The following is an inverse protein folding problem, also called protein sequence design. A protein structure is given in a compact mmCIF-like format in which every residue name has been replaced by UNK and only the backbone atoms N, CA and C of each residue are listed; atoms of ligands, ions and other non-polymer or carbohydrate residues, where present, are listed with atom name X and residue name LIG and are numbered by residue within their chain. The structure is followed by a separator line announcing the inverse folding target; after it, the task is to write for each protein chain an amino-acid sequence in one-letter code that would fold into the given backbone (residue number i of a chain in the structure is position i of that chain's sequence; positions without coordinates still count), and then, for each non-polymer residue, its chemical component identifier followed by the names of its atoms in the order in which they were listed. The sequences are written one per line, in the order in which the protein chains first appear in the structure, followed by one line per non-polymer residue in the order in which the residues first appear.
data_IF_937157732729
#
_entry.id   IF_937157732729
#
_cell.length_a   1.000
_cell.length_b   1.000
_cell.length_c   1.000
_cell.angle_alpha   90.00
_cell.angle_beta   90.00
_cell.angle_gamma   90.00
#
_symmetry.space_group_name_H-M   'P 1'
#
loop_
_entity.id
_entity.type
_entity.pdbx_description
1 polymer ?
#
# COMPACT_ATOMS: atom_id res chain seq x y z
N UNK A 1 -8.17 29.20 47.91
CA UNK A 1 -7.83 28.69 47.37
C UNK A 1 -7.57 27.13 47.51
N UNK A 2 -8.60 26.10 47.63
CA UNK A 2 -7.34 25.28 47.67
C UNK A 2 -6.61 24.32 46.74
N UNK A 3 -5.67 23.36 46.69
CA UNK A 3 -5.17 23.13 45.39
C UNK A 3 -6.11 21.78 44.72
N UNK A 4 -6.22 22.35 43.44
CA UNK A 4 -7.17 21.81 42.79
C UNK A 4 -6.44 19.95 42.93
N UNK A 5 -7.10 19.10 43.12
CA UNK A 5 -6.67 17.65 43.11
C UNK A 5 -6.51 17.28 41.73
N UNK A 6 -5.95 17.64 40.83
CA UNK A 6 -6.05 16.81 39.47
C UNK A 6 -5.78 15.65 39.73
N UNK A 7 -7.32 14.68 39.27
CA UNK A 7 -6.55 13.34 38.57
C UNK A 7 -5.54 13.26 37.68
N UNK A 8 -4.78 12.93 38.17
CA UNK A 8 -3.33 12.57 36.97
C UNK A 8 -4.60 11.74 36.07
N UNK A 9 -4.05 12.23 34.67
CA UNK A 9 -4.72 11.66 33.47
C UNK A 9 -3.79 10.47 33.17
N UNK A 10 -4.76 9.29 32.85
CA UNK A 10 -4.06 8.02 32.61
C UNK A 10 -3.30 7.70 31.59
N UNK A 11 -1.74 7.71 31.07
CA UNK A 11 -1.00 7.85 29.89
C UNK A 11 -1.44 6.73 29.10
N UNK A 12 -1.70 7.52 27.52
CA UNK A 12 -2.44 6.76 26.65
C UNK A 12 -0.93 6.27 25.39
N UNK A 13 -1.33 4.72 24.91
CA UNK A 13 -0.74 4.38 23.80
C UNK A 13 -1.67 4.39 22.72
N UNK A 14 -1.22 5.86 21.40
CA UNK A 14 -1.89 5.31 20.34
C UNK A 14 -0.97 4.66 19.36
N UNK A 15 -2.44 3.74 18.70
CA UNK A 15 -1.48 2.66 17.49
C UNK A 15 -2.56 3.41 16.44
N UNK A 16 -1.67 3.60 15.39
CA UNK A 16 -2.04 4.55 14.11
C UNK A 16 -1.45 3.76 13.19
N UNK A 17 -3.03 4.35 11.97
CA UNK A 17 -2.37 4.04 10.60
C UNK A 17 -3.32 4.03 9.75
N UNK A 18 -2.59 4.32 8.73
CA UNK A 18 -3.85 5.26 7.68
C UNK A 18 -4.36 3.96 6.26
N UNK A 19 -4.84 3.92 5.92
CA UNK A 19 -5.97 2.85 5.47
C UNK A 19 -6.14 3.03 3.66
N UNK A 20 -5.30 4.36 3.24
CA UNK A 20 -5.84 4.63 2.21
C UNK A 20 -4.76 4.39 1.05
N UNK A 21 -4.18 4.20 -0.13
CA UNK A 21 -2.91 3.57 -1.09
C UNK A 21 -3.37 4.70 -2.05
N UNK A 22 -2.43 5.14 -3.05
CA UNK A 22 -2.23 5.93 -4.20
C UNK A 22 -1.40 5.04 -5.21
N UNK A 23 -2.31 4.67 -6.15
CA UNK A 23 -1.43 4.43 -7.55
C UNK A 23 -1.48 5.14 -8.96
N UNK A 24 -1.23 4.43 -10.11
CA UNK A 24 -1.24 4.94 -11.49
C UNK A 24 -2.30 5.17 -11.67
N UNK A 25 -3.29 3.94 -11.24
CA UNK A 25 -4.40 3.95 -11.30
C UNK A 25 -5.33 3.98 -9.78
N UNK A 26 -6.29 4.81 -10.01
CA UNK A 26 -6.94 5.14 -8.69
C UNK A 26 -7.40 3.87 -8.42
N UNK A 27 -8.61 3.09 -9.53
CA UNK A 27 -9.30 2.00 -9.36
C UNK A 27 -8.85 0.90 -9.29
N UNK A 28 -6.91 0.72 -9.37
CA UNK A 28 -6.39 -0.16 -9.32
C UNK A 28 -5.58 -0.42 -8.26
N UNK A 29 -6.21 0.61 -6.73
CA UNK A 29 -4.78 0.79 -6.03
C UNK A 29 -5.37 0.44 -4.81
N UNK A 30 -5.41 -1.00 -4.96
CA UNK A 30 -5.38 -1.89 -3.74
C UNK A 30 -4.44 -1.89 -2.69
N UNK A 31 -2.95 -1.90 -2.88
CA UNK A 31 -2.02 -1.63 -1.83
C UNK A 31 -1.48 -2.42 -0.64
N UNK A 32 -1.49 -3.54 -0.87
CA UNK A 32 -1.57 -4.66 0.53
C UNK A 32 -0.44 -3.88 1.30
N UNK A 33 1.10 -4.13 0.41
CA UNK A 33 2.16 -3.42 0.90
C UNK A 33 2.42 -2.56 1.22
N UNK A 34 1.14 -1.46 0.70
CA UNK A 34 1.16 0.23 0.41
C UNK A 34 -0.18 0.40 1.83
N UNK A 35 0.63 -0.18 2.74
CA UNK A 35 -0.48 0.08 4.54
C UNK A 35 -1.78 -0.73 4.69
N UNK A 36 -2.26 -1.49 3.67
CA UNK A 36 -3.13 -2.53 3.78
C UNK A 36 -3.10 -2.82 4.90
N UNK A 37 -1.73 -4.25 5.33
CA UNK A 37 -1.28 -4.55 6.10
C UNK A 37 -1.27 -4.13 7.76
N UNK A 38 -1.19 -2.58 7.74
CA UNK A 38 -1.01 -1.88 8.68
C UNK A 38 -2.32 -1.82 9.43
N UNK A 39 -3.51 -1.72 8.28
CA UNK A 39 -4.69 -1.77 9.04
C UNK A 39 -5.30 -3.10 9.56
N UNK A 40 -4.74 -4.11 8.78
CA UNK A 40 -5.36 -5.56 9.18
C UNK A 40 -4.54 -5.50 10.95
N UNK A 41 -3.16 -5.34 10.99
CA UNK A 41 -2.61 -5.33 12.22
C UNK A 41 -2.92 -4.52 12.99
N UNK A 42 -3.79 -3.76 12.97
CA UNK A 42 -4.17 -2.58 13.60
C UNK A 42 -5.43 -3.19 14.09
N UNK A 43 -6.08 -3.40 13.55
CA UNK A 43 -7.49 -4.72 13.79
C UNK A 43 -7.37 -5.61 14.91
N UNK A 44 -6.16 -6.44 14.85
CA UNK A 44 -5.99 -7.34 14.63
C UNK A 44 -5.40 -7.19 16.63
N UNK A 45 -4.42 -6.05 16.59
CA UNK A 45 -4.44 -6.04 18.06
C UNK A 45 -5.55 -5.27 18.31
N UNK A 46 -6.31 -4.48 18.22
CA UNK A 46 -7.67 -4.11 18.90
C UNK A 46 -8.02 -5.28 19.49
N UNK A 47 -8.66 -6.36 18.69
CA UNK A 47 -8.96 -7.28 19.19
C UNK A 47 -8.47 -8.18 20.34
N UNK A 48 -7.14 -8.26 20.41
CA UNK A 48 -6.20 -9.34 20.96
C UNK A 48 -6.14 -8.32 22.27
N UNK A 49 -5.95 -6.89 22.10
CA UNK A 49 -5.74 -6.52 24.06
C UNK A 49 -7.46 -5.83 24.29
N UNK A 50 -8.86 -5.88 23.47
CA UNK A 50 -9.59 -5.85 23.65
C UNK A 50 -9.98 -7.27 24.88
N UNK A 51 -9.61 -8.44 24.03
CA UNK A 51 -9.85 -9.73 24.85
C UNK A 51 -8.58 -9.80 26.26
N UNK A 52 -7.89 -8.98 26.10
CA UNK A 52 -6.80 -8.56 27.34
C UNK A 52 -7.34 -8.23 28.35
N UNK A 53 -7.86 -6.80 27.96
CA UNK A 53 -8.46 -5.92 29.18
C UNK A 53 -10.00 -6.20 29.69
N UNK A 54 -10.52 -7.22 28.54
CA UNK A 54 -11.61 -7.83 29.04
C UNK A 54 -11.85 -8.99 29.98
N UNK A 55 -10.50 -9.70 29.95
CA UNK A 55 -10.35 -11.02 30.94
C UNK A 55 -10.77 -10.92 32.62
N UNK A 56 -11.20 -9.92 33.20
CA UNK A 56 -11.41 -9.68 34.36
C UNK A 56 -10.70 -10.00 35.40
N UNK A 57 -9.92 -9.02 36.01
CA UNK A 57 -9.00 -9.66 37.40
C UNK A 57 -7.24 -8.79 36.42
N UNK A 58 -6.74 -7.56 36.96
CA UNK A 58 -5.31 -8.05 37.29
C UNK A 58 -4.66 -7.46 35.91
N UNK A 59 -5.38 -7.85 34.67
CA UNK A 59 -4.63 -7.69 33.10
C UNK A 59 -5.10 -6.17 32.74
N UNK A 60 -5.74 -5.36 33.34
CA UNK A 60 -5.70 -4.16 32.80
C UNK A 60 -4.23 -3.47 33.09
N UNK A 61 -3.47 -2.98 31.81
CA UNK A 61 -2.32 -2.29 32.05
C UNK A 61 -2.36 -1.04 33.19
N UNK A 62 -1.49 -0.26 33.37
CA UNK A 62 -1.28 1.35 33.57
C UNK A 62 -1.73 1.83 32.55
N UNK A 63 -1.85 1.72 30.95
CA UNK A 63 -2.37 2.73 30.33
C UNK A 63 -3.19 2.26 29.54
N UNK A 64 -4.32 3.25 28.72
CA UNK A 64 -5.36 3.47 27.63
C UNK A 64 -4.88 2.87 26.69
N UNK A 65 -5.39 2.60 25.46
CA UNK A 65 -4.73 2.41 24.75
C UNK A 65 -6.03 3.04 23.80
N UNK A 66 -5.57 3.71 22.74
CA UNK A 66 -6.06 4.52 21.72
C UNK A 66 -5.74 3.96 20.15
N UNK A 67 -6.81 3.19 19.54
CA UNK A 67 -6.85 3.03 17.90
C UNK A 67 -7.42 4.00 16.91
N UNK A 68 -6.20 4.70 16.37
CA UNK A 68 -6.76 5.62 15.25
C UNK A 68 -6.38 4.97 13.67
N UNK A 69 -7.57 4.85 12.83
CA UNK A 69 -7.61 4.67 11.48
C UNK A 69 -7.75 6.84 10.57
N UNK A 70 -6.68 6.47 9.56
CA UNK A 70 -6.96 7.91 9.13
C UNK A 70 -7.16 7.80 7.96
N UNK A 71 -7.29 8.99 6.95
CA UNK A 71 -7.17 8.67 5.29
C UNK A 71 -6.20 9.77 5.06
N UNK A 72 -5.98 9.53 3.98
CA UNK A 72 -5.36 11.01 3.67
C UNK A 72 -3.47 10.65 3.64
N UNK A 73 -3.07 9.28 4.08
CA UNK A 73 -1.66 8.84 4.42
C UNK A 73 -0.69 9.36 3.31
N UNK A 74 -1.18 9.43 2.01
CA UNK A 74 -0.29 9.47 0.52
C UNK A 74 -0.33 11.18 0.47
N UNK A 75 -1.20 11.68 1.27
CA UNK A 75 -0.90 13.62 0.95
C UNK A 75 -0.84 13.92 2.06
N UNK A 76 0.45 13.52 2.60
CA UNK A 76 1.56 14.31 3.64
C UNK A 76 0.86 14.11 4.61
N UNK A 77 0.11 12.60 5.13
CA UNK A 77 -0.79 12.64 6.38
C UNK A 77 -1.40 13.35 6.89
N UNK A 78 -2.48 14.01 5.38
CA UNK A 78 -3.20 14.63 5.89
C UNK A 78 -4.32 14.91 6.97
N UNK A 79 -5.01 13.42 7.10
CA UNK A 79 -6.03 12.76 7.77
C UNK A 79 -5.23 13.18 9.69
N UNK A 80 -4.09 12.19 9.06
CA UNK A 80 -3.58 12.29 10.97
C UNK A 80 -3.08 13.75 11.26
N UNK A 81 -2.87 15.27 10.64
CA UNK A 81 -2.52 16.48 10.31
C UNK A 81 -4.04 17.12 11.25
N UNK A 82 -4.77 16.62 10.69
CA UNK A 82 -6.12 17.37 10.84
C UNK A 82 -6.86 16.54 12.14
N UNK A 83 -6.63 15.24 12.07
CA UNK A 83 -7.16 14.70 13.48
C UNK A 83 -6.49 15.43 14.94
N UNK A 84 -5.32 15.48 14.69
CA UNK A 84 -4.17 16.56 15.28
C UNK A 84 -4.61 17.64 15.92
N UNK A 85 -5.36 18.05 14.51
CA UNK A 85 -5.92 19.93 15.11
C UNK A 85 -7.31 20.09 15.89
N UNK A 86 -8.02 18.88 15.59
CA UNK A 86 -9.47 18.94 16.38
C UNK A 86 -9.31 18.06 17.37
N UNK A 87 -8.59 17.21 17.60
CA UNK A 87 -8.34 16.22 19.14
C UNK A 87 -8.03 17.32 19.87
N UNK A 88 -8.91 16.89 21.24
CA UNK A 88 -9.13 17.43 22.51
C UNK A 88 -7.27 17.56 22.94
N UNK A 89 -6.96 18.52 23.66
CA UNK A 89 -6.02 19.29 24.29
C UNK A 89 -5.50 18.03 25.78
N UNK A 90 -6.71 17.68 25.81
CA UNK A 90 -6.77 16.80 27.70
C UNK A 90 -6.20 15.50 26.74
N UNK A 91 -6.81 14.82 25.45
CA UNK A 91 -6.14 13.52 24.95
C UNK A 91 -4.94 13.61 24.66
N UNK A 92 -4.57 14.54 23.80
CA UNK A 92 -3.21 14.76 23.02
C UNK A 92 -1.99 14.68 24.53
N UNK A 93 -2.55 15.77 25.31
CA UNK A 93 -1.20 15.67 26.21
C UNK A 93 -1.13 14.40 27.54
N UNK A 94 -2.29 13.47 27.29
CA UNK A 94 -2.04 12.07 27.88
C UNK A 94 -1.08 11.09 27.16
N UNK A 95 -1.34 11.54 26.04
CA UNK A 95 -0.43 10.91 24.51
C UNK A 95 0.95 10.38 25.66
N UNK A 96 1.48 9.53 25.54
CA UNK A 96 2.71 9.24 26.00
C UNK A 96 3.57 8.77 24.75
N UNK A 97 2.92 7.79 24.21
CA UNK A 97 3.66 7.16 22.73
C UNK A 97 2.44 6.74 22.07
N UNK A 98 3.09 7.08 20.64
CA UNK A 98 2.36 6.99 19.01
C UNK A 98 2.70 5.66 18.41
N UNK A 99 2.34 5.04 18.39
CA UNK A 99 3.05 4.10 17.29
C UNK A 99 2.29 3.97 16.15
N UNK A 100 2.96 4.21 15.04
CA UNK A 100 2.36 4.21 13.45
C UNK A 100 2.88 2.77 12.65
N UNK A 101 1.61 2.03 12.44
CA UNK A 101 2.03 1.03 11.28
C UNK A 101 1.79 1.41 10.08
N UNK A 102 3.09 1.08 9.10
CA UNK A 102 3.27 0.91 8.27
C UNK A 102 4.04 -0.10 7.28
N UNK A 103 3.12 -0.47 6.49
CA UNK A 103 3.70 -1.66 5.50
C UNK A 103 4.73 -2.26 6.00
N UNK A 104 3.46 -3.41 7.55
CA UNK A 104 4.54 -4.48 7.53
C UNK A 104 4.18 -5.94 7.46
N UNK A 105 3.49 -6.22 5.80
CA UNK A 105 3.18 -7.34 5.57
C UNK A 105 3.83 -7.59 4.49
N UNK A 106 4.54 -7.14 3.65
CA UNK A 106 5.64 -7.68 2.65
C UNK A 106 6.47 -8.13 2.82
N UNK A 107 7.26 -8.49 1.37
CA UNK A 107 8.54 -9.64 2.02
C UNK A 107 9.35 -8.84 2.49
N UNK A 108 9.95 -9.68 3.11
CA UNK A 108 10.85 -10.02 4.03
C UNK A 108 10.93 -10.29 6.07
N UNK A 109 11.79 -10.01 6.03
CA UNK A 109 12.42 -10.45 7.75
C UNK A 109 12.51 -9.16 8.73
N UNK A 110 13.07 -7.92 7.89
CA UNK A 110 13.61 -6.68 8.38
C UNK A 110 12.23 -6.26 8.57
N UNK A 111 12.49 -5.69 10.08
CA UNK A 111 11.41 -4.38 10.50
C UNK A 111 12.54 -3.22 10.86
N UNK A 112 12.07 -2.13 10.66
CA UNK A 112 12.71 -0.56 11.09
C UNK A 112 11.57 0.33 11.69
N UNK A 113 12.37 0.12 13.15
CA UNK A 113 11.59 1.36 13.58
C UNK A 113 11.78 2.68 13.68
N UNK A 114 11.30 3.54 12.84
CA UNK A 114 11.80 5.35 12.69
C UNK A 114 11.30 5.82 14.08
N UNK A 115 11.91 6.48 14.26
CA UNK A 115 12.15 7.85 15.22
C UNK A 115 12.58 9.15 14.52
N UNK A 116 12.08 10.37 14.66
CA UNK A 116 12.30 11.30 15.08
C UNK A 116 13.04 11.70 15.93
N UNK A 117 12.86 11.05 17.47
CA UNK A 117 13.65 11.65 18.44
C UNK A 117 14.35 10.52 18.79
N UNK A 118 16.11 10.28 19.34
CA UNK A 118 16.66 9.88 19.31
C UNK A 118 16.23 8.49 20.61
N UNK A 119 16.26 7.43 20.66
CA UNK A 119 15.65 6.29 21.66
C UNK A 119 17.04 6.02 22.86
N UNK A 120 17.43 7.11 23.02
CA UNK A 120 18.37 6.73 24.39
C UNK A 120 18.05 7.13 25.39
N UNK A 121 16.87 7.59 26.13
CA UNK A 121 16.21 7.62 26.83
C UNK A 121 15.25 7.97 27.32
N UNK A 122 14.42 7.61 28.88
CA UNK A 122 13.25 7.93 29.03
C UNK A 122 12.62 6.79 28.63
N UNK A 123 11.23 7.00 28.26
CA UNK A 123 10.23 5.97 27.30
C UNK A 123 10.67 5.66 25.70
N UNK A 124 11.34 6.31 25.42
CA UNK A 124 11.85 6.14 24.22
C UNK A 124 12.59 4.80 24.26
N UNK A 125 13.91 4.84 25.25
CA UNK A 125 14.64 3.48 25.44
C UNK A 125 13.40 2.20 26.00
N UNK A 126 12.46 2.78 26.74
CA UNK A 126 11.58 1.36 27.04
C UNK A 126 11.19 0.99 25.94
N UNK A 127 10.97 1.85 24.93
CA UNK A 127 9.61 0.98 23.43
C UNK A 127 10.96 0.22 23.14
N UNK A 128 12.21 0.76 22.29
CA UNK A 128 12.71 0.38 21.71
C UNK A 128 13.10 -1.21 22.72
N UNK A 129 13.47 -1.57 24.02
CA UNK A 129 14.33 -2.54 24.99
C UNK A 129 13.11 -3.30 24.68
N UNK A 130 11.74 -2.82 24.76
CA UNK A 130 10.79 -3.84 24.89
C UNK A 130 10.20 -4.34 23.55
N UNK A 131 10.51 -3.77 22.03
CA UNK A 131 10.56 -3.91 20.87
C UNK A 131 12.12 -5.34 20.30
N UNK A 132 13.03 -4.73 21.12
CA UNK A 132 14.34 -5.81 20.84
C UNK A 132 14.45 -6.99 21.25
N UNK A 133 13.45 -6.78 22.51
CA UNK A 133 13.23 -8.18 23.46
C UNK A 133 12.54 -9.21 22.81
N UNK A 134 11.29 -8.64 22.58
CA UNK A 134 10.40 -9.47 21.85
C UNK A 134 10.92 -9.63 19.66
N UNK A 135 11.88 -9.08 19.71
CA UNK A 135 12.42 -9.57 18.29
C UNK A 135 13.26 -10.89 18.08
N UNK A 136 13.48 -11.76 19.12
CA UNK A 136 14.10 -12.94 18.82
C UNK A 136 12.91 -14.26 18.94
N UNK A 137 12.23 -13.89 19.55
CA UNK A 137 10.89 -14.53 20.07
C UNK A 137 10.14 -15.08 18.95
N UNK A 138 9.61 -13.84 17.78
CA UNK A 138 8.96 -13.84 16.45
C UNK A 138 10.13 -14.26 15.18
N UNK A 139 10.93 -14.12 15.55
CA UNK A 139 12.21 -14.27 14.44
C UNK A 139 12.53 -13.05 13.71
N UNK A 140 11.84 -12.30 14.01
CA UNK A 140 12.22 -10.83 13.18
C UNK A 140 13.82 -10.11 13.34
N UNK A 141 14.11 -9.39 12.50
CA UNK A 141 15.40 -8.77 12.38
C UNK A 141 14.46 -7.14 12.76
N UNK A 142 14.86 -6.70 14.08
CA UNK A 142 14.84 -5.45 14.24
C UNK A 142 16.08 -4.41 13.74
N UNK A 143 15.53 -3.05 13.43
CA UNK A 143 16.65 -2.08 13.44
C UNK A 143 15.91 -1.05 13.92
N UNK A 144 16.68 -0.10 14.44
CA UNK A 144 16.26 1.46 14.85
C UNK A 144 16.83 2.24 13.85
N UNK A 145 16.18 3.04 13.36
CA UNK A 145 16.66 4.40 12.33
C UNK A 145 16.04 5.69 12.80
N UNK A 146 16.89 6.40 13.01
CA UNK A 146 16.29 7.61 13.73
C UNK A 146 16.80 8.69 12.53
N UNK A 147 15.99 9.62 12.15
CA UNK A 147 15.73 10.89 11.43
C UNK A 147 15.67 12.17 12.16
N UNK A 148 15.87 13.33 12.44
CA UNK A 148 15.90 14.50 12.74
C UNK A 148 14.42 14.97 11.43
N UNK A 149 13.86 15.31 12.02
CA UNK A 149 12.73 16.15 11.37
C UNK A 149 13.06 17.47 10.80
N UNK A 150 12.97 17.67 9.17
CA UNK A 150 13.12 18.92 8.82
C UNK A 150 12.26 20.08 8.27
N UNK A 151 12.06 20.94 9.49
CA UNK A 151 11.37 21.85 9.51
C UNK A 151 10.99 22.65 8.22
N UNK A 152 12.17 22.91 7.26
CA UNK A 152 12.30 23.66 6.46
C UNK A 152 11.24 22.71 5.49
N UNK A 153 11.14 21.48 4.89
CA UNK A 153 10.29 20.70 4.06
C UNK A 153 9.07 20.65 4.79
N UNK A 154 7.77 20.85 3.94
CA UNK A 154 6.70 20.84 4.24
C UNK A 154 6.39 19.51 3.70
N UNK A 155 6.97 18.54 3.03
CA UNK A 155 6.77 17.17 2.81
C UNK A 155 7.14 16.69 3.98
N UNK A 156 6.68 15.70 4.72
CA UNK A 156 7.01 14.81 6.00
C UNK A 156 7.14 13.15 5.32
N UNK A 157 8.14 12.24 6.08
CA UNK A 157 9.04 11.43 5.64
C UNK A 157 7.89 10.38 6.17
N UNK A 158 7.60 10.25 7.39
CA UNK A 158 6.58 9.64 7.76
C UNK A 158 5.70 10.20 9.02
N UNK A 159 4.45 8.99 9.26
CA UNK A 159 3.58 9.43 9.99
C UNK A 159 3.36 10.14 11.45
N UNK A 160 4.87 9.50 11.79
CA UNK A 160 5.25 10.34 13.40
C UNK A 160 5.56 11.26 13.03
N UNK A 161 6.15 11.86 12.38
CA UNK A 161 6.71 13.42 12.09
C UNK A 161 5.18 14.26 12.53
N UNK A 162 4.02 14.04 12.03
CA UNK A 162 3.16 14.93 12.13
C UNK A 162 2.94 14.80 14.01
N UNK A 163 2.98 14.02 14.54
CA UNK A 163 2.85 13.83 15.96
C UNK A 163 4.14 14.72 16.68
N UNK A 164 5.42 14.52 16.23
CA UNK A 164 6.45 15.21 16.59
C UNK A 164 6.02 16.49 16.46
N UNK A 165 5.81 17.31 15.41
CA UNK A 165 5.53 18.46 15.18
C UNK A 165 4.61 18.90 16.48
N UNK A 166 3.67 17.95 16.75
CA UNK A 166 3.02 18.30 17.97
C UNK A 166 3.78 18.52 19.68
N UNK A 167 4.69 18.35 19.47
CA UNK A 167 5.99 17.74 20.81
C UNK A 167 5.31 16.08 21.17
N UNK A 168 4.27 15.44 20.51
CA UNK A 168 4.18 14.22 20.92
C UNK A 168 5.32 13.18 20.75
N UNK A 169 5.32 12.19 21.53
CA UNK A 169 6.60 11.00 20.97
C UNK A 169 6.06 10.57 20.18
N UNK A 170 6.52 10.11 18.77
CA UNK A 170 5.73 9.57 17.92
C UNK A 170 6.82 8.52 17.26
N UNK A 171 6.68 6.67 16.76
CA UNK A 171 7.32 6.04 15.98
C UNK A 171 6.30 5.67 15.26
N UNK A 172 7.60 5.22 13.94
CA UNK A 172 6.72 4.09 13.03
C UNK A 172 7.23 2.85 12.58
N UNK A 173 6.54 2.01 13.00
CA UNK A 173 7.40 0.70 12.53
C UNK A 173 6.89 0.16 11.08
N UNK A 174 7.60 0.12 9.90
CA UNK A 174 7.80 -0.47 9.14
C UNK A 174 8.90 -1.28 8.27
N UNK A 175 8.84 -2.19 7.18
CA UNK A 175 9.21 -3.10 6.91
C UNK A 175 10.54 -2.22 5.68
N UNK A 176 9.61 -0.88 5.28
CA UNK A 176 10.90 -0.05 4.63
C UNK A 176 11.85 0.60 5.92
N UNK A 177 12.92 0.35 4.48
CA UNK A 177 14.43 1.19 5.23
C UNK A 177 14.27 2.56 5.11
N UNK A 178 13.80 3.16 3.97
CA UNK A 178 13.39 4.49 2.98
C UNK A 178 11.92 5.18 3.44
N UNK A 179 11.80 6.14 3.71
CA UNK A 179 10.42 6.59 3.35
C UNK A 179 10.01 6.07 1.98
N UNK A 180 8.03 6.18 2.10
CA UNK A 180 7.41 6.85 0.97
C UNK A 180 7.73 7.22 0.19
N UNK A 181 7.83 7.71 -1.03
CA UNK A 181 7.97 8.98 -2.01
C UNK A 181 6.39 9.45 -1.72
N UNK A 182 6.28 10.79 -1.72
CA UNK A 182 5.03 11.64 -1.44
C UNK A 182 4.37 11.54 -3.13
N UNK A 183 2.84 11.76 -2.80
CA UNK A 183 2.28 11.59 -3.44
C UNK A 183 2.49 12.48 -5.06
N UNK A 184 2.60 13.74 -4.62
CA UNK A 184 3.13 14.79 -5.51
C UNK A 184 4.83 14.73 -6.12
N UNK A 185 5.35 13.97 -5.49
CA UNK A 185 6.46 13.65 -6.52
C UNK A 185 7.01 12.59 -7.38
N UNK A 186 5.68 11.45 -7.36
CA UNK A 186 5.35 10.06 -7.79
C UNK A 186 4.55 10.74 -8.99
N UNK A 187 3.72 11.89 -8.75
CA UNK A 187 3.08 12.57 -9.97
C UNK A 187 3.89 13.36 -10.96
N UNK A 188 4.81 14.04 -10.21
CA UNK A 188 5.36 14.99 -11.32
C UNK A 188 6.70 14.28 -12.33
N UNK A 189 6.95 13.25 -11.93
CA UNK A 189 8.19 11.91 -12.85
C UNK A 189 6.87 11.26 -13.84
N UNK A 190 5.52 10.94 -13.12
CA UNK A 190 4.77 10.55 -14.57
C UNK A 190 4.30 11.46 -15.59
N UNK A 191 4.79 12.81 -15.12
CA UNK A 191 3.93 13.85 -16.08
C UNK A 191 5.82 14.53 -16.98
N UNK A 192 6.40 14.05 -16.37
CA UNK A 192 7.79 14.42 -17.13
C UNK A 192 8.10 13.48 -18.14
N UNK A 193 7.41 12.32 -18.15
CA UNK A 193 7.67 11.49 -19.07
C UNK A 193 6.76 11.61 -20.17
N UNK A 194 5.76 12.27 -20.30
CA UNK A 194 4.80 13.03 -21.08
C UNK A 194 5.12 13.83 -21.91
N UNK A 195 5.71 14.78 -21.21
CA UNK A 195 6.45 16.17 -21.80
C UNK A 195 7.99 16.08 -22.79
N UNK A 196 8.54 15.04 -22.29
CA UNK A 196 9.30 15.01 -23.61
C UNK A 196 9.03 14.19 -24.91
N UNK A 197 8.00 13.68 -25.15
CA UNK A 197 6.99 13.37 -26.36
C UNK A 197 7.04 14.29 -27.24
N UNK A 198 6.68 16.21 -26.85
CA UNK A 198 6.18 16.98 -27.43
C UNK A 198 6.46 18.26 -28.06
N UNK A 199 8.15 17.98 -28.00
CA UNK A 199 8.58 19.03 -28.92
C UNK A 199 9.37 19.06 -29.82
N UNK A 200 8.92 18.29 -31.03
CA UNK A 200 9.62 18.71 -32.28
C UNK A 200 8.72 19.08 -33.43
N UNK A 201 8.39 20.35 -33.82
CA UNK A 201 7.59 21.24 -34.68
C UNK A 201 8.62 20.69 -36.11
N UNK A 202 7.79 20.39 -36.97
CA UNK A 202 7.72 19.86 -38.41
C UNK A 202 7.89 19.10 -39.11
N UNK A 203 6.78 19.18 -40.30
CA UNK A 203 6.45 17.98 -40.95
C UNK A 203 6.77 17.03 -41.15
N UNK A 204 5.95 15.90 -41.10
CA UNK A 204 5.79 14.92 -42.18
C UNK A 204 7.04 13.58 -41.51
N UNK A 205 6.00 12.39 -41.37
CA UNK A 205 6.00 11.00 -40.92
C UNK A 205 6.02 10.60 -40.02
N UNK A 206 5.22 9.29 -39.50
CA UNK A 206 5.17 8.76 -38.44
C UNK A 206 6.25 7.75 -38.52
N UNK A 207 7.81 8.65 -38.15
CA UNK A 207 8.98 7.55 -37.65
C UNK A 207 9.00 6.53 -36.18
N UNK A 208 8.17 5.48 -35.98
CA UNK A 208 8.62 5.18 -34.64
C UNK A 208 10.19 4.65 -34.74
N UNK A 209 10.83 5.45 -33.37
CA UNK A 209 11.73 4.55 -33.18
C UNK A 209 12.44 3.44 -32.85
N UNK A 210 14.04 2.98 -33.49
CA UNK A 210 14.10 2.16 -33.41
C UNK A 210 14.24 1.36 -31.76
N UNK A 211 14.14 0.39 -31.95
CA UNK A 211 14.18 -0.43 -30.45
C UNK A 211 14.96 -0.43 -29.92
N UNK A 212 16.55 0.28 -30.45
CA UNK A 212 17.96 0.56 -29.91
C UNK A 212 18.14 1.36 -29.09
N UNK A 213 16.98 2.30 -28.92
CA UNK A 213 17.09 3.34 -28.19
C UNK A 213 16.99 2.82 -26.79
N UNK A 214 16.16 2.37 -26.61
CA UNK A 214 15.47 1.14 -25.38
C UNK A 214 16.40 1.52 -24.51
N UNK A 215 17.51 0.47 -25.18
CA UNK A 215 18.98 -0.16 -24.62
C UNK A 215 19.93 0.72 -23.92
N UNK A 216 19.71 2.17 -24.94
CA UNK A 216 20.34 2.94 -24.03
C UNK A 216 20.64 3.62 -22.89
N UNK A 217 19.04 4.14 -22.40
CA UNK A 217 18.69 4.78 -21.25
C UNK A 217 19.23 3.79 -19.74
N UNK A 218 20.19 4.77 -18.96
CA UNK A 218 20.79 3.97 -18.24
C UNK A 218 19.53 3.59 -17.24
N UNK A 219 19.65 1.95 -16.50
CA UNK A 219 18.40 1.27 -15.99
C UNK A 219 17.92 2.45 -15.10
N UNK A 220 16.64 2.83 -14.94
CA UNK A 220 15.81 3.80 -13.79
C UNK A 220 16.97 2.87 -12.77
N UNK A 221 17.18 4.03 -11.83
CA UNK A 221 18.03 3.51 -10.90
C UNK A 221 17.10 2.07 -9.65
N UNK A 222 17.79 1.42 -9.57
CA UNK A 222 17.16 0.27 -8.92
C UNK A 222 16.91 0.05 -7.55
N UNK A 223 16.20 1.23 -7.17
CA UNK A 223 15.39 1.26 -6.00
C UNK A 223 14.31 0.55 -6.17
N UNK A 224 13.96 -0.31 -6.08
CA UNK A 224 12.85 -1.00 -5.62
C UNK A 224 11.83 0.22 -4.91
N UNK A 225 11.38 1.31 -5.63
CA UNK A 225 10.06 1.94 -5.31
C UNK A 225 9.31 1.27 -5.04
N UNK A 226 8.72 0.50 -3.77
CA UNK A 226 7.08 0.45 -3.91
C UNK A 226 6.67 1.40 -4.33
N UNK A 227 6.55 1.56 -5.34
CA UNK A 227 5.40 2.65 -6.28
C UNK A 227 4.12 0.98 -5.66
N UNK A 228 3.14 1.97 -5.70
CA UNK A 228 1.89 1.11 -5.20
C UNK A 228 1.82 -0.13 -6.66
N UNK A 229 2.05 -1.12 -6.25
CA UNK A 229 1.78 -2.27 -7.28
C UNK A 229 0.40 -2.46 -7.26
N UNK A 230 -0.06 -2.42 -8.57
CA UNK A 230 -1.61 -2.81 -8.99
C UNK A 230 -1.62 -4.17 -8.91
N UNK A 231 -0.08 -5.11 -8.33
CA UNK A 231 -0.50 -6.30 -8.42
C UNK A 231 0.18 -7.17 -6.57
N UNK A 232 0.52 -6.19 -6.02
CA UNK A 232 0.57 -6.38 -4.89
C UNK A 232 -0.41 -7.89 -3.92
N UNK A 233 0.35 -9.37 -4.52
CA UNK A 233 -0.47 -10.84 -4.16
C UNK A 233 -0.11 -10.55 -2.47
N UNK A 234 -1.31 -10.32 -1.62
CA UNK A 234 -1.38 -10.17 -0.11
C UNK A 234 -1.61 -11.10 0.31
N UNK A 235 -1.99 -12.71 -0.61
CA UNK A 235 -1.60 -14.13 -0.09
C UNK A 235 -0.44 -14.56 -0.02
N UNK A 236 0.41 -14.34 -0.41
CA UNK A 236 2.29 -14.97 -0.38
C UNK A 236 2.75 -14.37 0.87
N UNK A 237 2.19 -13.33 1.72
CA UNK A 237 3.04 -12.27 2.89
C UNK A 237 1.67 -12.62 4.20
N UNK A 238 1.10 -13.54 3.75
CA UNK A 238 -0.11 -13.36 5.45
C UNK A 238 0.85 -14.16 6.26
N UNK A 239 1.41 -15.16 6.17
CA UNK A 239 2.29 -15.92 7.22
C UNK A 239 3.49 -15.34 7.90
N UNK A 240 3.96 -14.56 6.92
CA UNK A 240 4.34 -12.87 7.52
C UNK A 240 4.08 -12.04 8.39
N UNK A 241 2.63 -11.44 8.10
CA UNK A 241 1.83 -10.38 8.68
C UNK A 241 1.56 -10.65 9.87
N UNK A 242 1.25 -12.01 10.13
CA UNK A 242 0.35 -13.13 11.14
C UNK A 242 1.88 -13.09 12.09
N UNK A 243 3.00 -13.12 11.88
CA UNK A 243 4.33 -13.40 12.74
C UNK A 243 5.05 -11.85 13.02
N UNK A 244 4.42 -10.97 12.92
CA UNK A 244 4.82 -9.55 12.13
C UNK A 244 3.47 -8.81 13.66
N UNK A 245 2.69 -9.21 13.52
CA UNK A 245 1.45 -8.59 14.25
C UNK A 245 1.83 -9.25 15.91
N UNK A 246 1.79 -10.56 15.36
CA UNK A 246 1.99 -11.37 17.40
C UNK A 246 3.57 -10.76 17.83
N UNK A 247 4.32 -10.01 17.07
CA UNK A 247 5.48 -9.39 17.79
C UNK A 247 5.70 -8.17 17.70
N UNK A 248 4.46 -7.34 17.02
CA UNK A 248 3.86 -5.98 17.57
C UNK A 248 2.80 -6.35 18.97
N UNK A 249 2.24 -7.25 19.25
CA UNK A 249 1.38 -7.44 20.29
C UNK A 249 2.44 -7.86 21.58
N UNK A 250 3.59 -8.91 21.25
CA UNK A 250 4.44 -8.88 22.17
C UNK A 250 4.82 -7.80 22.55
N UNK A 251 5.62 -6.98 21.81
CA UNK A 251 6.45 -6.13 21.88
C UNK A 251 5.46 -4.90 22.59
N UNK A 252 4.85 -4.63 22.15
CA UNK A 252 3.30 -3.54 23.09
C UNK A 252 2.95 -4.36 24.65
N UNK A 253 2.69 -5.45 24.73
CA UNK A 253 2.54 -6.19 26.10
C UNK A 253 3.80 -6.23 27.30
N UNK A 254 5.18 -6.28 26.64
CA UNK A 254 5.83 -5.80 27.13
C UNK A 254 6.15 -4.48 27.81
N UNK A 255 6.24 -3.76 26.72
CA UNK A 255 6.17 -2.15 27.36
C UNK A 255 5.25 -1.66 28.29
N UNK A 256 3.48 -2.25 27.93
CA UNK A 256 2.32 -1.50 28.63
C UNK A 256 2.41 -2.18 30.34
N UNK A 257 2.72 -3.41 30.56
CA UNK A 257 2.79 -4.48 31.61
C UNK A 257 4.58 -4.13 32.26
N UNK A 258 5.49 -3.06 31.99
CA UNK A 258 6.54 -3.31 32.31
C UNK A 258 7.64 -4.72 32.18
N UNK A 259 7.28 -5.57 31.50
CA UNK A 259 7.72 -7.09 31.66
C UNK A 259 9.48 -7.01 31.55
N UNK A 260 10.25 -6.65 32.32
CA UNK A 260 11.76 -6.58 32.20
C UNK A 260 12.17 -8.22 31.43
N UNK A 261 13.17 -7.98 30.98
CA UNK A 261 14.03 -9.14 30.46
C UNK A 261 15.02 -9.82 31.32
N UNK A 262 15.01 -8.66 32.71
CA UNK A 262 15.76 -9.91 33.84
C UNK A 262 15.65 -11.08 34.55
N UNK A 263 14.17 -11.46 34.15
CA UNK A 263 13.96 -12.54 34.59
C UNK A 263 14.61 -14.17 34.17
N UNK A 264 15.12 -14.18 33.08
CA UNK A 264 15.53 -15.21 32.39
C UNK A 264 17.19 -15.81 32.75
N UNK A 265 18.01 -14.62 34.26
CA UNK A 265 19.40 -15.49 34.33
C UNK A 265 19.25 -15.17 36.14
N UNK A 266 18.75 -16.15 36.36
CA UNK A 266 18.89 -16.83 37.94
C UNK A 266 17.49 -17.46 38.52
N UNK A 267 17.69 -19.11 38.31
CA UNK A 267 17.43 -19.78 38.74
C UNK A 267 17.48 -21.15 38.07
N UNK A 268 18.58 -22.11 38.39
CA UNK A 268 18.61 -23.29 38.49
C UNK A 268 18.34 -24.07 37.01
N UNK A 269 19.38 -24.50 36.22
CA UNK A 269 19.77 -25.54 35.14
C UNK A 269 18.89 -26.58 34.22
N UNK A 270 17.40 -25.50 34.39
CA UNK A 270 16.72 -26.79 33.33
C UNK A 270 16.81 -25.35 32.11
N UNK A 271 17.27 -26.18 30.87
CA UNK A 271 17.27 -25.34 29.71
C UNK A 271 16.17 -26.03 28.81
N UNK A 272 14.74 -25.37 29.14
CA UNK A 272 13.49 -24.80 29.06
C UNK A 272 13.33 -23.54 28.11
N UNK A 273 14.16 -23.41 27.05
CA UNK A 273 14.08 -22.68 26.19
C UNK A 273 13.26 -21.49 25.67
N UNK A 274 12.26 -20.77 26.12
CA UNK A 274 11.58 -19.92 26.04
C UNK A 274 10.16 -20.11 25.74
N UNK A 275 9.67 -19.80 26.98
CA UNK A 275 8.32 -19.42 27.09
C UNK A 275 7.87 -17.96 27.51
N UNK A 276 8.17 -17.18 26.93
CA UNK A 276 7.48 -15.70 27.91
C UNK A 276 6.88 -15.72 28.60
N UNK A 277 7.01 -14.99 29.71
CA UNK A 277 5.37 -14.77 30.45
C UNK A 277 4.57 -14.28 29.95
N UNK A 278 4.94 -13.28 28.46
CA UNK A 278 4.06 -12.70 27.53
C UNK A 278 3.71 -13.55 26.51
N UNK A 279 4.27 -14.65 26.28
CA UNK A 279 3.82 -15.55 25.27
C UNK A 279 3.14 -16.43 25.47
N UNK A 280 2.99 -16.75 27.16
CA UNK A 280 1.74 -17.38 27.65
C UNK A 280 0.63 -16.49 27.62
N UNK A 281 0.79 -15.56 27.92
CA UNK A 281 -0.51 -13.91 28.05
C UNK A 281 -1.23 -14.22 26.49
N UNK A 282 -0.45 -14.32 25.68
CA UNK A 282 -1.11 -14.42 24.06
C UNK A 282 -0.73 -15.93 23.48
N UNK A 283 -0.79 -17.08 24.42
CA UNK A 283 -1.13 -18.71 23.99
C UNK A 283 -2.02 -18.66 24.42
N UNK A 284 -3.17 -19.52 22.87
CA UNK A 284 -4.60 -20.19 23.37
C UNK A 284 -5.32 -19.54 22.94
N UNK A 285 -6.28 -19.65 23.79
CA UNK A 285 -7.79 -18.59 23.03
C UNK A 285 -7.38 -17.24 23.15
N UNK A 286 -6.56 -16.62 23.38
CA UNK A 286 -6.22 -15.35 23.55
C UNK A 286 -5.38 -14.52 22.78
N UNK A 287 -4.79 -15.71 21.97
CA UNK A 287 -3.69 -15.27 20.73
C UNK A 287 -4.57 -14.74 19.42
N UNK A 288 -3.44 -14.46 18.55
CA UNK A 288 -4.29 -13.86 16.80
C UNK A 288 -5.35 -14.86 16.38
N UNK A 289 -6.27 -14.60 16.19
CA UNK A 289 -7.09 -15.32 15.06
C UNK A 289 -6.45 -14.92 13.30
N UNK A 290 -6.17 -15.96 13.24
CA UNK A 290 -5.27 -16.24 11.77
C UNK A 290 -6.66 -16.28 10.37
N UNK A 291 -7.45 -16.34 10.96
CA UNK A 291 -9.09 -16.48 10.32
C UNK A 291 -9.20 -15.29 10.21
N UNK A 292 -9.29 -14.52 10.99
CA UNK A 292 -9.89 -12.39 10.69
C UNK A 292 -8.83 -11.95 10.49
N UNK A 293 -7.32 -11.79 10.51
CA UNK A 293 -6.50 -11.39 9.85
C UNK A 293 -6.05 -11.68 8.35
N UNK A 294 -6.70 -12.88 8.09
CA UNK A 294 -6.66 -13.72 6.44
C UNK A 294 -8.10 -13.04 5.63
N UNK A 295 -9.02 -12.69 6.46
CA UNK A 295 -10.16 -12.39 6.19
C UNK A 295 -10.21 -10.59 5.51
N UNK A 296 -9.70 -10.21 6.20
CA UNK A 296 -9.43 -8.15 6.50
C UNK A 296 -8.23 -8.21 5.62
N UNK A 297 -7.51 -8.84 5.49
CA UNK A 297 -6.13 -9.25 4.46
C UNK A 297 -6.55 -9.34 2.91
N UNK A 298 -7.49 -10.34 2.82
CA UNK A 298 -8.24 -10.54 1.53
C UNK A 298 -8.79 -9.84 0.96
N UNK A 299 -9.85 -8.80 1.97
CA UNK A 299 -11.29 -7.91 2.06
C UNK A 299 -10.15 -6.67 1.55
N UNK A 300 -9.34 -6.44 2.41
CA UNK A 300 -8.65 -4.95 1.54
C UNK A 300 -7.36 -5.34 0.71
N UNK A 301 -7.59 -6.34 -0.31
CA UNK A 301 -6.85 -6.63 -0.98
C UNK A 301 -7.58 -6.76 -2.43
N UNK A 302 -8.76 -6.84 -2.08
CA UNK A 302 -10.09 -6.64 -3.16
C UNK A 302 -10.20 -5.66 -3.71
N UNK A 303 -10.69 -4.50 -2.48
CA UNK A 303 -11.06 -3.30 -2.85
C UNK A 303 -10.01 -2.17 -2.77
N UNK A 304 -10.07 -1.32 -3.68
CA UNK A 304 -9.38 -0.24 -4.22
C UNK A 304 -9.26 0.67 -3.27
N UNK A 305 -8.70 1.40 -3.01
CA UNK A 305 -8.90 2.64 -1.61
C UNK A 305 -7.44 4.04 -1.96
N UNK A 306 -7.64 4.32 -3.32
CA UNK A 306 -7.49 5.80 -4.18
C UNK A 306 -7.91 6.47 -2.81
N UNK A 307 -6.76 7.32 -2.14
CA UNK A 307 -6.31 8.61 -1.67
C UNK A 307 -7.99 9.72 -1.72
N UNK A 308 -7.52 9.93 -2.65
CA UNK A 308 -8.82 11.15 -2.97
C UNK A 308 -10.47 10.54 -3.30
N UNK A 309 -10.90 9.32 -3.70
CA UNK A 309 -12.35 8.98 -3.24
C UNK A 309 -12.14 7.85 -2.55
N UNK A 310 -11.91 7.83 -1.28
CA UNK A 310 -11.87 7.16 -0.06
C UNK A 310 -12.92 7.10 0.44
N UNK A 311 -13.71 8.71 0.22
CA UNK A 311 -15.19 8.87 0.83
C UNK A 311 -15.96 7.80 -0.13
N UNK A 312 -15.74 7.92 -0.58
CA UNK A 312 -17.25 6.76 -2.24
C UNK A 312 -16.95 5.14 -1.64
N UNK A 313 -16.62 4.88 -0.51
CA UNK A 313 -16.08 3.59 -0.33
C UNK A 313 -16.90 3.70 1.57
N UNK A 314 -17.66 3.78 1.55
CA UNK A 314 -18.85 3.72 2.71
C UNK A 314 -18.83 1.89 3.02
N UNK A 315 -19.22 1.05 2.65
CA UNK A 315 -19.15 -0.26 2.75
C UNK A 315 -18.06 -0.64 3.67
N UNK A 316 -16.52 -0.04 3.13
CA UNK A 316 -15.29 -0.47 3.72
C UNK A 316 -15.19 0.31 5.36
N UNK A 317 -15.54 1.61 5.28
CA UNK A 317 -15.27 2.53 6.18
C UNK A 317 -16.28 1.78 7.05
N UNK A 318 -17.50 1.71 7.38
CA UNK A 318 -18.80 1.25 8.06
C UNK A 318 -18.72 -0.29 8.54
N UNK A 319 -17.32 -0.84 7.52
CA UNK A 319 -16.51 -2.11 7.98
C UNK A 319 -15.75 -2.12 8.98
N UNK A 320 -14.86 -1.68 8.55
CA UNK A 320 -13.98 -0.88 9.85
C UNK A 320 -14.07 -0.41 11.30
N UNK A 321 -15.22 0.55 10.91
CA UNK A 321 -16.06 0.96 11.83
C UNK A 321 -16.85 0.07 12.87
N UNK A 322 -17.74 -0.99 12.26
CA UNK A 322 -18.38 -2.03 13.05
C UNK A 322 -17.27 -2.79 13.70
N UNK A 323 -16.29 -2.94 13.32
CA UNK A 323 -15.04 -4.20 13.83
C UNK A 323 -14.54 -3.32 14.90
N UNK A 324 -14.14 -2.19 15.01
CA UNK A 324 -13.53 -1.43 15.81
C UNK A 324 -14.36 -1.27 16.79
N UNK A 325 -15.67 -0.83 16.28
CA UNK A 325 -16.63 -0.65 17.79
C UNK A 325 -17.24 -2.13 18.32
N UNK A 326 -17.04 -3.56 17.97
CA UNK A 326 -16.89 -4.59 18.56
C UNK A 326 -15.72 -4.50 19.62
N UNK A 327 -14.50 -4.19 19.76
CA UNK A 327 -13.57 -4.24 20.35
C UNK A 327 -13.13 -3.12 21.01
N UNK A 328 -13.44 -1.73 20.73
CA UNK A 328 -13.09 -0.50 21.44
C UNK A 328 -14.32 -0.33 22.43
N UNK A 329 -14.20 0.38 23.69
CA UNK A 329 -15.56 1.28 24.37
C UNK A 329 -16.01 2.15 24.01
N UNK A 330 -15.18 2.76 23.07
CA UNK A 330 -15.52 4.43 22.73
C UNK A 330 -14.93 4.25 21.38
N UNK A 331 -15.81 4.76 20.19
CA UNK A 331 -15.39 4.90 18.76
C UNK A 331 -16.17 6.15 18.40
N UNK A 332 -15.12 7.12 17.10
CA UNK A 332 -15.75 8.36 17.14
C UNK A 332 -15.40 8.00 14.98
N UNK A 333 -16.29 8.71 14.56
CA UNK A 333 -16.19 8.50 12.55
C UNK A 333 -16.04 10.70 12.73
N UNK A 334 -14.83 10.44 12.46
CA UNK A 334 -14.59 12.08 11.79
C UNK A 334 -14.79 12.29 10.08
N UNK A 335 -14.89 13.24 9.91
CA UNK A 335 -15.23 13.22 8.35
C UNK A 335 -14.13 14.52 8.14
N UNK A 336 -13.11 14.35 7.21
CA UNK A 336 -12.51 15.62 6.45
C UNK A 336 -12.05 16.47 5.43
N UNK A 337 -12.52 17.21 5.74
CA UNK A 337 -12.62 17.83 4.22
C UNK A 337 -11.05 18.40 4.03
N UNK A 338 -10.21 17.78 2.83
CA UNK A 338 -9.15 18.39 2.03
C UNK A 338 -8.95 19.15 2.15
N UNK A 339 -7.88 20.22 2.52
CA UNK A 339 -7.63 21.67 1.92
C UNK A 339 -7.24 22.06 0.62
N UNK A 340 -7.41 23.03 0.08
CA UNK A 340 -7.65 23.05 -1.60
C UNK A 340 -6.61 23.00 -2.30
N UNK A 341 -5.34 22.89 -1.85
CA UNK A 341 -3.70 22.57 -2.10
C UNK A 341 -4.51 21.34 -3.21
N UNK A 342 -4.79 20.35 -3.04
CA UNK A 342 -5.14 19.18 -4.08
C UNK A 342 -6.57 19.54 -4.99
N UNK A 343 -6.14 19.12 -5.90
CA UNK A 343 -7.05 19.18 -7.23
C UNK A 343 -7.33 17.94 -7.78
N UNK A 344 -8.37 16.75 -7.06
CA UNK A 344 -8.63 16.13 -7.91
C UNK A 344 -10.07 15.76 -9.00
N UNK A 345 -9.27 15.02 -9.99
CA UNK A 345 -10.02 14.80 -11.16
C UNK A 345 -10.73 13.08 -10.72
N UNK A 346 -12.32 13.50 -11.03
CA UNK A 346 -13.14 12.06 -11.22
C UNK A 346 -12.36 10.93 -12.26
N UNK A 347 -12.51 9.96 -11.90
CA UNK A 347 -11.99 9.02 -13.24
C UNK A 347 -12.61 9.46 -14.35
N UNK A 348 -12.11 9.47 -15.25
CA UNK A 348 -12.89 9.48 -17.03
C UNK A 348 -13.12 8.04 -17.36
N UNK A 349 -14.30 8.02 -17.61
CA UNK A 349 -14.79 6.71 -18.73
C UNK A 349 -14.51 6.97 -19.90
N UNK A 350 -13.74 6.02 -20.47
CA UNK A 350 -13.47 5.92 -22.11
C UNK A 350 -13.94 4.77 -22.87
N UNK A 351 -14.43 5.58 -23.74
CA UNK A 351 -14.36 4.10 -24.88
C UNK A 351 -13.66 3.67 -25.55
N UNK A 352 -13.21 2.95 -25.58
CA UNK A 352 -11.61 1.85 -26.18
C UNK A 352 -12.51 1.35 -27.22
N UNK A 353 -12.24 2.24 -28.26
CA UNK A 353 -12.82 1.69 -29.82
C UNK A 353 -11.50 1.03 -30.50
N UNK A 354 -11.68 -0.24 -30.69
CA UNK A 354 -10.83 -0.74 -31.50
C UNK A 354 -11.08 -1.06 -32.89
N UNK A 355 -10.26 0.13 -33.57
CA UNK A 355 -10.80 -0.25 -35.55
C UNK A 355 -9.88 -1.09 -36.05
N UNK A 356 -10.33 -2.28 -36.93
CA UNK A 356 -9.50 -3.01 -37.23
C UNK A 356 -8.64 -2.42 -38.79
N UNK A 357 -7.90 -1.74 -39.14
CA UNK A 357 -7.39 -1.42 -40.38
C UNK A 357 -7.82 -2.60 -41.66
N UNK A 358 -8.34 -2.22 -43.02
CA UNK A 358 -8.68 -2.49 -44.03
C UNK A 358 -8.17 -3.77 -44.09
N UNK A 359 -8.21 -4.93 -44.19
CA UNK A 359 -7.62 -5.77 -44.62
C UNK A 359 -7.39 -6.25 -46.28
N UNK A 360 -6.25 -6.45 -46.59
CA UNK A 360 -5.92 -7.00 -48.13
C UNK A 360 -6.35 -7.83 -48.83
N UNK A 361 -7.75 -8.43 -47.88
CA UNK A 361 -8.32 -9.17 -48.82
C UNK A 361 -9.54 -8.09 -49.15
N UNK A 362 -10.00 -7.02 -49.18
CA UNK A 362 -10.83 -6.38 -49.70
C UNK A 362 -10.29 -5.86 -51.16
N UNK A 363 -9.08 -5.36 -50.94
CA UNK A 363 -8.43 -5.48 -52.42
C UNK A 363 -8.32 -6.14 -53.35
N UNK A 364 -8.53 -7.06 -52.24
CA UNK A 364 -8.26 -8.46 -53.74
C UNK A 364 -9.75 -9.32 -54.30
N UNK A 365 -10.69 -8.90 -53.12
CA UNK A 365 -11.87 -9.07 -53.48
C UNK A 365 -12.07 -7.80 -54.95
N UNK A 366 -11.64 -6.48 -54.72
CA UNK A 366 -12.33 -5.63 -55.07
C UNK A 366 -11.75 -6.26 -56.81
N UNK A 367 -10.22 -5.79 -56.71
CA UNK A 367 -9.64 -6.39 -58.23
C UNK A 367 -9.98 -7.64 -58.85
N UNK A 368 -10.38 -9.09 -57.94
CA UNK A 368 -11.39 -9.97 -58.87
C UNK A 368 -12.43 -9.35 -59.44
N UNK A 369 -13.13 -8.44 -58.63
CA UNK A 369 -14.70 -8.24 -58.87
C UNK A 369 -14.44 -7.47 -60.87
N UNK A 370 -13.26 -6.75 -60.44
CA UNK A 370 -12.41 -5.60 -61.52
C UNK A 370 -12.63 -6.78 -62.72
N UNK A 371 -11.67 -7.25 -62.44
CA UNK A 371 -11.32 -8.68 -63.71
C UNK A 371 -12.49 -9.08 -63.83
N UNK A 372 -13.31 -9.30 -63.05
CA UNK A 372 -14.22 -10.60 -63.49
C UNK A 372 -15.23 -9.56 -64.34
N UNK A 373 -15.44 -8.47 -63.59
CA UNK A 373 -16.25 -7.82 -64.91
C UNK A 373 -15.74 -7.30 -66.21
N UNK A 374 -14.75 -6.97 -66.24
CA UNK A 374 -13.79 -6.75 -67.58
C UNK A 374 -13.81 -8.06 -68.40
N UNK A 375 -13.87 -9.21 -67.97
CA UNK A 375 -13.56 -10.48 -68.79
C UNK A 375 -14.77 -10.61 -69.60
N UNK A 376 -16.28 -10.30 -68.63
CA UNK A 376 -17.66 -10.57 -69.20
C UNK A 376 -17.99 -9.49 -69.94
N UNK A 377 -17.06 -8.06 -69.80
CA UNK A 377 -17.58 -7.46 -71.24
C UNK A 377 -16.85 -7.30 -72.15
N UNK A 378 -16.02 -8.16 -72.53
CA UNK A 378 -15.28 -8.71 -73.47
C UNK A 378 -15.87 -9.62 -74.09
N UNK A 379 -16.38 -10.91 -73.86
CA UNK A 379 -16.89 -12.02 -73.76
C UNK A 379 -18.05 -11.26 -74.65
N UNK A 380 -19.10 -10.19 -73.90
CA UNK A 380 -19.95 -9.53 -74.86
C UNK A 380 -20.09 -8.76 -76.00
N UNK A 381 -18.74 -8.13 -76.20
CA UNK A 381 -18.41 -7.80 -77.20
C UNK A 381 -17.83 -7.95 -78.11
N UNK A 382 -17.29 -9.69 -78.17
CA UNK A 382 -16.44 -10.04 -79.21
C UNK A 382 -17.19 -11.75 -79.38
N UNK A 383 -18.41 -11.90 -78.62
CA UNK A 383 -19.07 -13.24 -78.72
C UNK A 383 -18.07 -14.29 -78.09
N UNK A 384 -18.92 -15.56 -77.60
CA UNK A 384 -17.90 -16.57 -77.03
C UNK A 384 -17.74 -17.62 -77.58
N UNK A 385 -17.46 -17.36 -79.53
CA UNK A 385 -16.91 -18.20 -80.00
C UNK A 385 -15.31 -17.47 -80.54
N UNK A 386 -15.00 -16.66 -80.01
CA UNK A 386 -14.19 -15.85 -80.68
C UNK A 386 -12.58 -15.66 -78.98
N UNK A 387 -12.78 -16.64 -78.84
CA UNK A 387 -11.84 -16.25 -77.35
C UNK A 387 -11.19 -17.58 -77.66
N UNK A 388 -9.93 -17.48 -77.87
CA UNK A 388 -8.73 -18.21 -77.98
C UNK A 388 -7.81 -18.30 -76.75
N UNK A 389 -7.67 -18.83 -75.94
CA UNK A 389 -7.87 -19.42 -74.82
C UNK A 389 -6.56 -20.00 -75.11
N UNK A 390 -5.54 -20.22 -75.80
CA UNK A 390 -4.39 -20.72 -76.66
C UNK A 390 -3.26 -20.40 -75.58
N UNK A 391 -3.06 -18.73 -75.12
CA UNK A 391 -2.03 -17.94 -74.84
C UNK A 391 -2.08 -18.42 -72.85
N UNK A 392 -3.35 -18.75 -72.78
CA UNK A 392 -3.16 -18.30 -71.08
C UNK A 392 -2.84 -20.27 -70.85
N UNK A 393 -3.10 -21.32 -71.48
CA UNK A 393 -2.57 -22.22 -71.28
C UNK A 393 -1.10 -22.64 -71.30
N UNK A 394 -0.31 -22.23 -72.19
CA UNK A 394 1.12 -22.19 -72.33
C UNK A 394 1.69 -21.07 -71.52
N UNK A 395 1.40 -19.77 -70.70
CA UNK A 395 1.79 -19.38 -69.76
C UNK A 395 1.51 -20.67 -68.10
N UNK A 396 0.60 -21.25 -68.25
CA UNK A 396 0.74 -22.09 -67.05
C UNK A 396 1.58 -23.09 -67.63
N UNK A 397 1.76 -24.01 -68.48
CA UNK A 397 2.87 -25.25 -68.91
C UNK A 397 4.24 -24.44 -68.49
N UNK A 398 4.47 -23.22 -69.14
CA UNK A 398 5.96 -22.53 -68.98
C UNK A 398 6.32 -22.26 -67.13
N UNK A 399 5.09 -22.10 -66.62
CA UNK A 399 5.10 -22.29 -64.83
C UNK A 399 5.83 -23.61 -64.68
N UNK A 400 5.11 -24.05 -65.09
CA UNK A 400 5.13 -25.90 -64.73
C UNK A 400 6.47 -26.57 -64.84
N UNK A 401 7.00 -25.94 -66.38
CA UNK A 401 8.85 -26.65 -66.36
C UNK A 401 9.80 -25.76 -65.45
N UNK A 402 9.36 -24.77 -65.62
CA UNK A 402 10.23 -23.72 -64.47
C UNK A 402 10.40 -24.42 -62.40
N UNK A 403 9.70 -25.41 -62.15
CA UNK A 403 9.38 -26.19 -60.91
C UNK A 403 9.73 -27.58 -61.30
N UNK A 404 10.49 -28.25 -62.46
CA UNK A 404 11.21 -29.17 -62.25
C UNK A 404 12.51 -29.04 -62.07
#
# INVERSE_FOLDING_TARGET
AGPATGVAAVPTVAIVSYYDSLGAAPDLSHGFDTNASGVVALLSLARVFSKLYGGGGGARGPYNLLFVLTGGGMLNFAGTRDWLSRADGRLLDSLEVVLCLDSIGGVGDDLYLHSSKPLKEGVAKQVLDAFTAAAPSAGVRLSSVHKKINIANPNLSWQHEQFSLKRIFGLTLSRKSRPPVPAAASLSTASGASQQAGETGGASGLVFPPASIFDRLPPPPSTSTSTSNTVDKAEQCLDKLERNVEFVAEALARFIYGLDVTATTTAEGNQDVLSSPVQKVFAGRRGLSGGMLRAWARALSQEARPTPFVSDNEHLIDGLRTVLEQYTTDSGLQSVVLPSTYTFYTPTTGQMSLYRVKPVTFDLVLSLAILLWLALLHISIKGPSNIDLSPIKEIFQASKQKKA
#
